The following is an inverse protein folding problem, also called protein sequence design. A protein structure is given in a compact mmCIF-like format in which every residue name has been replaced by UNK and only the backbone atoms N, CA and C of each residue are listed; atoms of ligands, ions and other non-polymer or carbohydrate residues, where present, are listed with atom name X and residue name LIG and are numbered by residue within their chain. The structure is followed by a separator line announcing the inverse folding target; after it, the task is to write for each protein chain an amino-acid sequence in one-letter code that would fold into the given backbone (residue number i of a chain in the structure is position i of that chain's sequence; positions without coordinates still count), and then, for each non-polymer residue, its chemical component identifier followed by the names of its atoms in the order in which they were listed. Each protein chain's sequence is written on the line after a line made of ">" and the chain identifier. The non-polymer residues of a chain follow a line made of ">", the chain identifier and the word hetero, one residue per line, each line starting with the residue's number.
data_IF_935143236494
#
_entry.id   IF_935143236494
#
_cell.length_a   1.000
_cell.length_b   1.000
_cell.length_c   1.000
_cell.angle_alpha   90.00
_cell.angle_beta   90.00
_cell.angle_gamma   90.00
#
_symmetry.space_group_name_H-M   'P 1'
#
loop_
_entity.id
_entity.type
_entity.pdbx_description
1 polymer ?
#
# COMPACT_ATOMS: atom_id res chain seq x y z
N UNK A 1 7.77 -12.84 17.16
CA UNK A 1 6.97 -11.28 17.36
C UNK A 1 7.25 -10.06 16.86
N UNK A 2 7.04 -9.25 16.02
CA UNK A 2 6.87 -8.35 16.11
C UNK A 2 6.95 -7.06 17.09
N UNK A 3 7.98 -6.53 16.97
CA UNK A 3 7.96 -5.82 18.60
C UNK A 3 6.41 -4.64 18.43
N UNK A 4 5.80 -4.31 19.54
CA UNK A 4 4.96 -3.53 19.18
C UNK A 4 5.39 -2.58 18.96
N UNK A 5 4.50 -1.82 17.98
CA UNK A 5 4.98 -0.63 17.51
C UNK A 5 3.73 0.20 17.93
N UNK A 6 4.24 1.27 18.51
CA UNK A 6 3.12 2.51 19.11
C UNK A 6 2.55 3.63 18.24
N UNK A 7 0.90 3.13 18.21
CA UNK A 7 0.51 4.04 16.84
C UNK A 7 1.02 5.23 16.15
N UNK A 8 1.36 6.00 16.99
CA UNK A 8 2.40 7.36 16.62
C UNK A 8 3.21 6.64 15.40
N UNK A 9 4.26 5.89 16.13
CA UNK A 9 5.14 5.51 15.48
C UNK A 9 5.01 4.45 14.00
N UNK A 10 3.66 3.80 14.15
CA UNK A 10 3.26 3.07 12.63
C UNK A 10 3.03 4.04 11.72
N UNK A 11 2.34 5.22 12.00
CA UNK A 11 1.93 6.29 11.52
C UNK A 11 2.98 7.23 10.66
N UNK A 12 3.49 7.62 11.92
CA UNK A 12 5.39 8.04 11.07
C UNK A 12 5.74 7.34 10.29
N UNK A 13 5.94 5.91 10.35
CA UNK A 13 7.48 5.33 9.78
C UNK A 13 6.42 4.37 8.29
N UNK A 14 5.02 4.39 7.91
CA UNK A 14 4.29 3.82 7.08
C UNK A 14 4.55 4.88 5.68
N UNK A 15 5.11 4.04 4.71
CA UNK A 15 6.08 4.28 3.60
C UNK A 15 5.03 3.49 2.54
N UNK A 16 5.30 4.12 1.43
CA UNK A 16 4.80 3.11 -0.15
C UNK A 16 6.13 2.60 0.14
N UNK A 17 6.51 1.63 0.04
CA UNK A 17 7.21 0.60 -0.54
C UNK A 17 7.15 0.00 -1.91
N UNK A 18 8.11 0.14 -2.87
CA UNK A 18 8.31 -0.39 -4.02
C UNK A 18 9.10 -1.80 -4.20
N UNK A 19 9.58 -2.40 -3.12
CA UNK A 19 10.30 -3.26 -3.58
C UNK A 19 9.28 -4.34 -1.98
N UNK A 20 9.51 -5.72 -2.44
CA UNK A 20 8.86 -6.45 -1.64
C UNK A 20 9.40 -7.37 -1.27
N UNK A 21 9.48 -8.80 0.18
CA UNK A 21 10.09 -9.59 0.31
C UNK A 21 9.15 -10.66 -0.94
N UNK A 22 10.21 -11.64 -1.47
CA UNK A 22 9.42 -12.49 -2.27
C UNK A 22 8.01 -13.61 -1.20
N UNK A 23 8.53 -13.78 0.03
CA UNK A 23 8.06 -14.40 0.92
C UNK A 23 6.39 -14.37 0.98
N UNK A 24 6.01 -15.19 0.81
CA UNK A 24 3.77 -15.23 0.96
C UNK A 24 3.85 -14.85 2.40
N UNK A 25 2.59 -13.94 2.58
CA UNK A 25 1.92 -13.53 3.85
C UNK A 25 1.64 -14.77 4.67
N UNK A 26 1.14 -14.48 5.71
CA UNK A 26 0.43 -16.28 6.48
C UNK A 26 -1.21 -15.73 6.22
N UNK A 27 -2.19 -16.78 6.55
CA UNK A 27 -3.10 -16.28 6.31
C UNK A 27 -4.16 -15.82 7.51
N UNK A 28 -3.04 -15.96 8.63
CA UNK A 28 -3.72 -15.11 9.70
C UNK A 28 -3.38 -13.94 9.81
N UNK A 29 -2.37 -13.60 9.52
CA UNK A 29 -1.62 -12.00 9.18
C UNK A 29 -2.61 -11.30 8.30
N UNK A 30 -2.91 -12.65 7.12
CA UNK A 30 -3.81 -11.49 6.19
C UNK A 30 -5.13 -11.05 6.80
N UNK A 31 -5.67 -12.01 7.60
CA UNK A 31 -7.39 -11.90 8.67
C UNK A 31 -6.93 -10.76 9.48
N UNK A 32 -5.77 -10.73 10.49
CA UNK A 32 -5.70 -9.71 11.18
C UNK A 32 -5.76 -8.16 10.54
N UNK A 33 -5.13 -8.04 9.46
CA UNK A 33 -5.49 -7.17 8.68
C UNK A 33 -6.49 -6.40 7.94
N UNK A 34 -7.38 -7.30 7.77
CA UNK A 34 -9.11 -7.41 7.26
C UNK A 34 -9.76 -6.44 8.58
N UNK A 35 -9.69 -7.39 9.65
CA UNK A 35 -10.37 -7.29 11.35
C UNK A 35 -10.14 -5.64 11.17
N UNK A 36 -8.77 -5.62 11.24
CA UNK A 36 -8.53 -4.11 11.46
C UNK A 36 -8.70 -3.17 10.55
N UNK A 37 -9.08 -3.59 9.24
CA UNK A 37 -9.37 -2.18 7.81
C UNK A 37 -10.87 -2.32 7.95
N UNK A 38 -11.80 -3.39 8.53
CA UNK A 38 -13.28 -3.02 8.70
C UNK A 38 -13.65 -2.02 9.86
N UNK A 39 -12.80 -1.88 10.51
CA UNK A 39 -13.07 -1.16 12.01
C UNK A 39 -13.22 0.58 11.27
N UNK A 40 -12.41 1.02 10.05
CA UNK A 40 -12.67 2.23 9.16
C UNK A 40 -14.18 2.53 9.17
N UNK A 41 -14.44 4.00 9.71
CA UNK A 41 -16.15 3.96 9.72
C UNK A 41 -16.84 4.47 8.22
N UNK A 42 -18.06 4.22 8.18
CA UNK A 42 -18.42 4.22 6.79
C UNK A 42 -19.95 4.95 6.59
N UNK A 43 -20.30 5.64 6.07
CA UNK A 43 -21.46 6.76 5.87
C UNK A 43 -22.83 5.52 6.04
N UNK A 44 -23.25 5.95 7.23
CA UNK A 44 -24.29 4.90 7.50
C UNK A 44 -23.86 3.58 8.21
N UNK A 45 -22.78 3.33 8.20
CA UNK A 45 -22.27 1.96 8.83
C UNK A 45 -22.21 1.28 7.62
N UNK A 46 -22.45 1.33 6.31
CA UNK A 46 -22.90 0.73 5.16
C UNK A 46 -21.73 -0.38 5.36
N UNK A 47 -21.03 -0.24 5.74
CA UNK A 47 -19.38 -1.60 5.23
C UNK A 47 -19.10 -2.07 4.17
N UNK A 48 -19.65 -1.23 2.93
CA UNK A 48 -19.93 -1.58 1.75
C UNK A 48 -18.25 -2.25 0.84
N UNK A 49 -17.11 -2.45 2.07
CA UNK A 49 -15.99 -2.81 1.43
C UNK A 49 -16.20 -4.84 0.45
N UNK A 50 -15.10 -4.74 -0.31
CA UNK A 50 -14.84 -5.26 -0.76
C UNK A 50 -13.45 -5.99 -0.57
N UNK A 51 -12.73 -6.77 -0.24
CA UNK A 51 -11.69 -7.19 -0.60
C UNK A 51 -11.37 -8.29 -1.40
N UNK A 52 -10.24 -8.58 -2.38
CA UNK A 52 -9.82 -9.40 -2.69
C UNK A 52 -8.54 -9.91 -2.67
N UNK A 53 -7.64 -10.80 -1.47
CA UNK A 53 -6.12 -11.21 -1.61
C UNK A 53 -5.83 -12.17 -2.78
N UNK A 54 -5.19 -11.59 -3.55
CA UNK A 54 -4.65 -12.73 -4.71
C UNK A 54 -3.45 -13.02 -4.82
N UNK A 55 -3.43 -14.32 -4.16
CA UNK A 55 -1.98 -15.00 -3.76
C UNK A 55 -1.30 -15.43 -5.06
N UNK A 56 -1.82 -16.52 -5.45
CA UNK A 56 -1.20 -16.51 -6.98
C UNK A 56 -0.07 -15.72 -7.90
N UNK A 57 0.55 -16.35 -7.95
CA UNK A 57 1.94 -15.80 -8.38
C UNK A 57 1.45 -15.15 -9.86
N UNK A 58 1.16 -16.18 -10.72
CA UNK A 58 0.42 -16.01 -11.91
C UNK A 58 -0.76 -15.00 -12.35
N UNK A 59 -1.43 -14.98 -11.04
CA UNK A 59 -2.66 -13.93 -11.31
C UNK A 59 -1.81 -12.69 -10.75
N UNK A 60 -1.23 -12.21 -9.97
CA UNK A 60 -0.52 -11.55 -9.84
C UNK A 60 0.41 -10.70 -11.17
N UNK A 61 1.22 -11.45 -11.98
CA UNK A 61 1.89 -10.97 -12.71
C UNK A 61 0.56 -10.42 -13.90
N UNK A 62 -0.13 -11.37 -14.08
CA UNK A 62 -1.22 -10.66 -15.18
C UNK A 62 -1.97 -9.26 -14.67
N UNK A 63 -2.07 -9.09 -13.41
CA UNK A 63 -2.62 -7.98 -12.65
C UNK A 63 -1.66 -7.04 -12.90
N UNK A 64 -0.21 -6.76 -12.53
CA UNK A 64 1.21 -6.45 -12.83
C UNK A 64 0.93 -5.73 -14.42
N UNK A 65 1.02 -6.71 -15.02
CA UNK A 65 1.19 -6.21 -16.77
C UNK A 65 0.07 -5.22 -17.18
N UNK A 66 -1.16 -5.46 -16.64
CA UNK A 66 -2.73 -4.55 -16.80
C UNK A 66 -2.22 -3.20 -16.32
N UNK A 67 -1.54 -3.12 -15.18
CA UNK A 67 -1.39 -2.19 -14.22
C UNK A 67 -0.22 -1.18 -14.66
N UNK A 68 0.89 -1.89 -15.79
CA UNK A 68 2.15 -1.25 -16.29
C UNK A 68 1.65 -0.61 -17.32
N UNK A 69 0.52 -1.15 -18.25
CA UNK A 69 0.01 -0.31 -19.15
C UNK A 69 -0.60 1.13 -19.31
N UNK A 70 -1.84 0.56 -17.74
CA UNK A 70 -2.18 1.77 -17.50
C UNK A 70 -1.48 2.98 -17.12
N UNK A 71 -1.13 2.74 -16.18
CA UNK A 71 0.33 3.62 -15.28
C UNK A 71 1.20 4.43 -16.44
N UNK A 72 1.58 3.98 -17.71
CA UNK A 72 2.27 4.55 -18.58
C UNK A 72 1.92 5.13 -18.98
N UNK A 73 0.75 5.86 -18.89
CA UNK A 73 0.11 7.24 -19.48
C UNK A 73 0.25 8.07 -18.64
N UNK A 74 0.25 8.33 -17.42
CA UNK A 74 0.49 8.82 -16.21
C UNK A 74 1.36 9.38 -15.44
N UNK A 75 2.97 8.38 -16.26
CA UNK A 75 4.26 7.95 -15.62
C UNK A 75 5.00 9.48 -15.94
N UNK A 76 4.45 10.20 -16.95
CA UNK A 76 5.35 11.48 -17.15
C UNK A 76 4.73 12.57 -15.96
N UNK A 77 3.27 12.34 -15.74
CA UNK A 77 2.95 13.56 -15.13
C UNK A 77 3.46 13.10 -13.21
N UNK A 78 4.08 12.22 -13.23
CA UNK A 78 4.65 11.73 -11.68
C UNK A 78 5.87 11.78 -11.74
N UNK A 79 6.58 11.63 -12.76
CA UNK A 79 7.90 12.35 -13.05
C UNK A 79 8.46 13.30 -12.93
N UNK A 80 7.11 13.98 -13.53
CA UNK A 80 7.20 15.89 -13.54
C UNK A 80 6.77 16.28 -12.17
N UNK A 81 6.30 15.75 -11.12
CA UNK A 81 6.07 16.23 -9.85
C UNK A 81 7.63 16.12 -8.70
N UNK A 82 7.79 17.52 -8.72
CA UNK A 82 9.20 17.71 -7.94
C UNK A 82 8.50 17.39 -6.04
N UNK A 83 9.26 17.64 -5.17
CA UNK A 83 9.09 17.40 -3.92
C UNK A 83 7.84 18.52 -3.32
N UNK A 84 6.68 18.23 -2.26
CA UNK A 84 5.93 19.11 -1.83
C UNK A 84 6.76 20.25 -1.33
N UNK A 85 5.86 21.74 -1.27
CA UNK A 85 6.68 22.48 -0.96
C UNK A 85 7.03 22.79 0.59
N UNK A 86 6.52 22.08 0.93
CA UNK A 86 7.50 22.00 2.52
C UNK A 86 8.61 20.93 2.95
N UNK A 87 9.06 20.31 1.81
CA UNK A 87 10.05 19.16 1.60
C UNK A 87 11.58 19.80 0.72
N UNK A 88 12.50 19.63 1.51
CA UNK A 88 13.47 19.86 0.49
C UNK A 88 13.54 18.41 -0.85
N UNK A 89 14.87 18.60 -1.46
CA UNK A 89 14.82 17.79 -2.31
C UNK A 89 15.49 16.21 -1.38
N UNK A 90 16.27 16.19 -0.47
CA UNK A 90 16.90 15.10 0.14
C UNK A 90 16.31 14.87 1.33
N UNK A 91 15.10 15.32 1.65
CA UNK A 91 13.79 14.83 1.91
C UNK A 91 13.24 14.10 1.77
N UNK A 92 12.72 14.40 0.35
CA UNK A 92 11.73 14.07 -0.71
C UNK A 92 13.07 12.82 -0.85
N UNK A 93 13.60 12.40 -1.28
CA UNK A 93 14.80 11.39 -1.76
C UNK A 93 14.99 9.93 -0.91
N UNK A 94 13.77 10.54 0.58
CA UNK A 94 13.73 9.61 1.52
C UNK A 94 13.10 8.22 1.22
N UNK A 95 12.01 8.97 0.53
CA UNK A 95 10.64 8.40 -0.12
C UNK A 95 10.35 7.36 -1.67
#
# INVERSE_FOLDING_TARGET
>A
MPSELDVLEAIHTARMLRVLKPDPIPDEMIQRILEAAICAPSAGNAQQWIFIAVEDAAQRRRLGESYRKASASVRAFYLAQGPPAHMTEAEFGRF
#
